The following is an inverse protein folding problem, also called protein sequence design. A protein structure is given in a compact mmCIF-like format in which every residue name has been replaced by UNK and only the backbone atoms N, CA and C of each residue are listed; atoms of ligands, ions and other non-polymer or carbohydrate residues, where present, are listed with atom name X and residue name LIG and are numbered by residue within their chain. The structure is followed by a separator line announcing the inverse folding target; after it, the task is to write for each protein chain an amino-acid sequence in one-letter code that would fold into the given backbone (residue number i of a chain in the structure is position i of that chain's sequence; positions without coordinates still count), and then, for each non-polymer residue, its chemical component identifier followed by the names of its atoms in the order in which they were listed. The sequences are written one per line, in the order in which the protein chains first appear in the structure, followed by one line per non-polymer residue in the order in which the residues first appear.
data_IF_424850626243
#
_entry.id   IF_424850626243
#
_cell.length_a   1.000
_cell.length_b   1.000
_cell.length_c   1.000
_cell.angle_alpha   90.00
_cell.angle_beta   90.00
_cell.angle_gamma   90.00
#
_symmetry.space_group_name_H-M   'P 1'
#
loop_
_entity.id
_entity.type
_entity.pdbx_description
1 polymer ?
#
# COMPACT_ATOMS: atom_id res chain seq x y z
N UNK A 1 1.28 12.45 0.80
CA UNK A 1 1.16 13.34 1.56
C UNK A 1 2.19 13.10 2.68
N UNK A 2 1.10 13.03 3.84
CA UNK A 2 1.64 12.72 5.46
C UNK A 2 2.72 11.64 5.59
N UNK A 3 2.87 10.46 4.59
CA UNK A 3 3.61 9.27 4.90
C UNK A 3 5.33 10.49 4.42
N UNK A 4 4.96 11.48 3.83
CA UNK A 4 6.55 12.29 3.33
C UNK A 4 6.94 13.07 4.49
N UNK A 5 6.45 13.46 5.21
CA UNK A 5 6.83 14.32 6.63
C UNK A 5 7.33 13.73 7.64
N UNK A 6 7.23 12.34 7.68
CA UNK A 6 7.41 11.67 8.64
C UNK A 6 8.96 11.12 8.81
N UNK A 7 9.58 10.79 10.38
CA UNK A 7 10.55 10.19 9.88
C UNK A 7 10.21 8.89 9.52
N UNK A 8 11.65 8.47 9.36
CA UNK A 8 11.56 6.72 8.55
C UNK A 8 11.34 5.98 9.68
N UNK A 9 11.65 5.92 11.40
CA UNK A 9 11.19 4.94 11.81
C UNK A 9 9.77 4.99 12.28
N UNK A 10 9.24 6.09 12.09
CA UNK A 10 7.92 5.65 12.22
C UNK A 10 7.02 5.38 11.48
N UNK A 11 7.35 5.69 9.64
CA UNK A 11 6.87 4.92 8.42
C UNK A 11 7.09 3.75 8.55
N UNK A 12 7.89 2.92 9.06
CA UNK A 12 8.25 1.42 9.40
C UNK A 12 7.69 1.24 11.03
N UNK A 13 7.37 1.15 11.52
CA UNK A 13 7.01 0.96 12.65
C UNK A 13 5.68 0.93 12.77
N UNK A 14 4.97 2.37 12.64
CA UNK A 14 3.57 2.73 12.66
C UNK A 14 2.71 2.62 10.83
N UNK A 15 2.85 3.07 10.45
CA UNK A 15 2.27 3.61 8.77
C UNK A 15 1.87 2.33 8.25
N UNK A 16 3.16 1.64 8.16
CA UNK A 16 3.28 0.28 7.26
C UNK A 16 2.00 -0.89 7.81
N UNK A 17 1.99 -1.26 9.23
CA UNK A 17 1.30 -1.36 10.12
C UNK A 17 -0.20 -0.93 9.73
N UNK A 18 -1.01 -0.02 10.19
CA UNK A 18 -1.72 0.40 9.51
C UNK A 18 -2.30 0.72 8.37
N UNK A 19 -1.55 0.63 7.49
CA UNK A 19 -1.49 0.61 5.74
C UNK A 19 -1.89 -1.23 5.83
N UNK A 20 -1.03 -2.16 6.25
CA UNK A 20 -1.53 -3.53 6.52
C UNK A 20 -2.53 -3.64 6.66
N UNK A 21 -3.32 -3.10 8.24
CA UNK A 21 -4.59 -3.88 8.33
C UNK A 21 -5.61 -2.66 7.09
N UNK A 22 -5.82 -1.95 6.89
CA UNK A 22 -6.71 -1.11 5.96
C UNK A 22 -6.20 -2.08 4.35
N UNK A 23 -5.09 -2.36 3.94
CA UNK A 23 -5.23 -3.40 2.58
C UNK A 23 -5.77 -4.36 3.00
N UNK A 24 -6.61 -4.90 4.65
CA UNK A 24 -6.84 -6.16 4.39
C UNK A 24 -7.94 -6.09 4.95
N UNK A 25 -8.93 -4.89 4.87
CA UNK A 25 -10.16 -4.51 5.40
C UNK A 25 -11.47 -5.23 4.90
N UNK A 26 -12.51 -5.91 5.78
CA UNK A 26 -13.19 -6.16 4.81
C UNK A 26 -14.20 -5.43 3.51
N UNK A 27 -14.21 -3.97 3.94
CA UNK A 27 -14.98 -3.38 2.92
C UNK A 27 -13.89 -3.35 1.63
N UNK A 28 -14.72 -3.51 0.78
CA UNK A 28 -13.49 -3.20 -0.37
C UNK A 28 -13.34 -1.53 -0.64
N UNK A 29 -14.14 -0.40 -0.41
CA UNK A 29 -13.97 0.15 -0.66
C UNK A 29 -12.94 1.04 0.37
N UNK A 30 -12.56 0.60 1.32
CA UNK A 30 -11.25 0.65 2.49
C UNK A 30 -10.29 0.46 1.89
N UNK A 31 -10.10 -1.07 1.08
CA UNK A 31 -9.01 -1.71 0.88
C UNK A 31 -8.78 -1.06 -0.67
N UNK A 32 -9.30 -0.61 -1.89
CA UNK A 32 -9.70 0.16 -2.64
C UNK A 32 -9.02 1.89 -2.50
N UNK A 33 -9.40 2.40 -1.44
CA UNK A 33 -8.69 3.94 -0.87
C UNK A 33 -7.00 3.44 -0.33
N UNK A 34 -7.03 2.59 0.17
CA UNK A 34 -5.60 2.01 0.85
C UNK A 34 -4.39 1.54 -0.14
N UNK A 35 -4.81 1.37 -1.75
CA UNK A 35 -3.96 1.06 -2.66
C UNK A 35 -2.83 2.74 -3.12
N UNK A 36 -4.22 3.43 -3.54
CA UNK A 36 -3.02 4.22 -3.59
C UNK A 36 -2.20 5.46 -2.84
N UNK A 37 -2.33 4.96 -1.05
CA UNK A 37 -1.88 5.19 -0.19
C UNK A 37 -0.18 4.70 0.12
N UNK A 38 -0.62 2.99 -0.32
CA UNK A 38 0.18 1.88 -0.16
C UNK A 38 1.12 2.47 -1.01
N UNK A 39 1.04 2.76 -2.50
CA UNK A 39 1.77 2.85 -3.69
C UNK A 39 2.88 3.91 -3.75
N UNK A 40 1.87 5.31 -3.00
CA UNK A 40 2.49 6.34 -2.97
C UNK A 40 3.69 6.57 -1.85
N UNK A 41 3.41 5.44 -0.58
CA UNK A 41 4.47 5.13 0.53
C UNK A 41 5.72 4.19 0.14
N UNK A 42 5.18 3.60 -0.84
CA UNK A 42 6.51 2.28 -1.43
C UNK A 42 7.51 3.27 -2.24
N UNK A 43 7.26 4.38 -2.80
CA UNK A 43 8.29 5.08 -3.07
C UNK A 43 9.12 6.15 -2.27
N UNK A 44 8.69 5.71 -0.84
CA UNK A 44 9.60 6.49 0.22
C UNK A 44 10.39 5.26 0.32
N UNK A 45 10.46 3.89 0.08
CA UNK A 45 11.32 3.03 0.32
C UNK A 45 12.68 2.89 -0.15
N UNK A 46 13.63 2.15 0.16
CA UNK A 46 14.83 1.44 -0.71
C UNK A 46 14.23 0.21 -1.33
N UNK A 47 14.90 -0.34 -2.49
CA UNK A 47 13.90 -1.91 -3.37
C UNK A 47 13.84 -2.83 -1.63
N UNK A 48 15.12 -2.88 -1.74
CA UNK A 48 15.76 -3.97 -0.40
C UNK A 48 14.51 -3.91 0.86
N UNK A 49 14.01 -2.94 1.48
CA UNK A 49 13.16 -2.78 2.59
C UNK A 49 11.35 -2.73 1.84
N UNK A 50 11.37 -2.47 0.97
CA UNK A 50 10.07 -2.43 0.21
C UNK A 50 9.71 -3.24 -0.32
N UNK A 51 10.96 -4.73 -0.40
CA UNK A 51 10.62 -6.29 -0.54
C UNK A 51 10.10 -6.81 0.46
N UNK A 52 10.57 -6.59 1.50
CA UNK A 52 10.72 -7.40 3.07
C UNK A 52 9.25 -6.59 3.60
N UNK A 53 8.54 -5.24 3.77
CA UNK A 53 7.96 -4.99 4.27
C UNK A 53 6.33 -4.10 4.17
N UNK A 54 6.16 -4.66 2.21
CA UNK A 54 5.39 -4.34 1.68
C UNK A 54 4.53 -5.32 0.72
N UNK A 55 6.02 -5.63 -0.16
CA UNK A 55 5.76 -6.13 -1.43
C UNK A 55 4.64 -7.20 -1.32
N UNK A 56 4.54 -8.00 -0.65
CA UNK A 56 3.95 -9.13 -0.02
C UNK A 56 2.24 -8.65 0.37
N UNK A 57 1.92 -7.45 0.88
CA UNK A 57 0.15 -6.53 0.58
C UNK A 57 0.06 -5.95 -0.67
N UNK A 58 0.76 -5.53 -1.20
CA UNK A 58 0.90 -4.87 -2.64
C UNK A 58 0.89 -5.94 -3.69
N UNK A 59 1.53 -7.16 -3.55
CA UNK A 59 0.30 -8.32 -4.23
C UNK A 59 -0.61 -8.55 -4.32
N UNK A 60 -0.69 -8.84 -2.97
CA UNK A 60 -2.07 -9.38 -2.14
C UNK A 60 -3.33 -8.17 -3.16
N UNK A 61 -2.95 -6.91 -2.98
CA UNK A 61 -4.30 -6.20 -3.66
C UNK A 61 -4.07 -6.45 -5.20
N UNK A 62 -3.51 -7.35 -5.59
CA UNK A 62 -3.68 -7.59 -7.17
C UNK A 62 -4.51 -8.35 -7.65
N UNK A 63 -4.62 -9.58 -6.52
CA UNK A 63 -4.88 -10.42 -6.20
C UNK A 63 -6.61 -10.51 -5.38
N UNK A 64 -6.62 -9.13 -5.22
CA UNK A 64 -8.34 -8.68 -4.70
C UNK A 64 -9.67 -9.13 -4.79
N UNK A 65 -10.66 -9.67 -4.12
CA UNK A 65 -11.35 -10.73 -4.54
C UNK A 65 -12.73 -9.24 -5.11
N UNK A 66 -12.48 -8.23 -4.79
CA UNK A 66 -13.10 -7.26 -5.44
C UNK A 66 -12.25 -6.52 -6.86
N UNK A 67 -13.04 -6.75 -8.01
CA UNK A 67 -12.53 -6.24 -9.21
C UNK A 67 -12.18 -4.65 -9.34
N UNK A 68 -12.83 -4.03 -8.54
CA UNK A 68 -12.91 -2.34 -8.05
C UNK A 68 -11.23 -1.98 -7.85
N UNK A 69 -11.15 -2.82 -6.94
CA UNK A 69 -9.78 -3.24 -6.27
C UNK A 69 -8.51 -3.26 -7.28
N UNK A 70 -8.92 -4.33 -7.86
CA UNK A 70 -7.56 -4.88 -8.80
C UNK A 70 -7.83 -3.66 -10.38
N UNK A 71 -8.66 -3.59 -10.67
CA UNK A 71 -8.58 -2.48 -11.42
C UNK A 71 -8.32 -1.51 -11.30
N UNK A 72 -8.17 -0.37 -9.47
CA UNK A 72 -7.73 0.57 -9.05
C UNK A 72 -5.89 0.45 -9.18
N UNK A 73 -5.45 -0.85 -8.56
CA UNK A 73 -4.08 -1.57 -8.63
C UNK A 73 -3.34 -1.49 -10.26
N UNK A 74 -4.31 -2.05 -11.01
CA UNK A 74 -3.97 -1.66 -12.29
C UNK A 74 -3.41 -0.24 -12.54
N UNK A 75 -5.07 0.71 -12.69
CA UNK A 75 -4.63 1.82 -13.11
C UNK A 75 -3.11 2.78 -12.41
N UNK A 76 -3.16 2.69 -10.91
CA UNK A 76 -1.52 3.04 -10.27
C UNK A 76 -0.70 2.72 -10.27
N UNK A 77 -0.58 1.13 -10.92
CA UNK A 77 0.86 1.07 -10.92
C UNK A 77 1.74 1.33 -12.16
N UNK A 78 0.74 2.12 -13.51
CA UNK A 78 0.88 2.41 -14.19
C UNK A 78 1.91 3.10 -14.04
N UNK A 79 1.87 4.40 -12.90
CA UNK A 79 2.33 5.52 -12.29
C UNK A 79 3.63 5.63 -11.99
N UNK A 80 4.33 4.34 -11.99
CA UNK A 80 5.24 4.47 -11.23
C UNK A 80 6.29 3.80 -12.14
#
# INVERSE_FOLDING_TARGET
EFAKVVEPEYLRQELVSLFTNLANDEQDSVRLLAVEAGIAMAGLFRHEDLEQQMMQTLRSATEDKSWRVRYVVADKLVEV
#
